data_IF_183486151568
#
_entry.id   IF_183486151568
#
_cell.length_a   1.000
_cell.length_b   1.000
_cell.length_c   1.000
_cell.angle_alpha   90.00
_cell.angle_beta   90.00
_cell.angle_gamma   90.00
#
_symmetry.space_group_name_H-M   'P 1'
#
loop_
_entity.id
_entity.type
_entity.pdbx_description
1 polymer ?
#
# COMPACT_ATOMS: atom_id res chain seq x y z
N UNK A 1 40.42 25.79 -7.36
CA UNK A 1 39.39 25.55 -8.06
C UNK A 1 38.36 25.19 -7.41
N UNK A 2 37.02 26.05 -7.20
CA UNK A 2 36.13 25.42 -6.28
C UNK A 2 34.88 24.57 -7.50
N UNK A 3 35.34 23.63 -7.95
CA UNK A 3 34.20 23.15 -9.07
C UNK A 3 33.05 23.39 -8.21
N UNK A 4 31.47 24.17 -8.95
CA UNK A 4 30.29 24.76 -8.42
C UNK A 4 29.80 22.72 -8.12
N UNK A 5 29.41 22.64 -6.92
CA UNK A 5 28.59 21.23 -6.61
C UNK A 5 27.50 20.99 -7.22
N UNK A 6 26.73 21.99 -8.33
CA UNK A 6 25.55 21.46 -9.13
C UNK A 6 26.28 20.69 -10.86
N UNK A 7 27.35 21.50 -10.86
CA UNK A 7 27.81 20.84 -12.53
C UNK A 7 28.13 19.43 -12.43
N UNK A 8 28.40 18.74 -10.88
CA UNK A 8 28.69 17.64 -10.33
C UNK A 8 27.39 16.73 -10.31
N UNK A 9 26.53 17.20 -9.87
CA UNK A 9 25.28 16.19 -10.14
C UNK A 9 24.23 15.84 -11.64
N UNK A 10 24.73 17.00 -11.66
CA UNK A 10 24.04 16.63 -13.70
C UNK A 10 25.05 15.36 -13.94
N UNK A 11 26.13 15.56 -14.08
CA UNK A 11 26.85 14.89 -14.63
C UNK A 11 26.93 13.49 -14.14
N UNK A 12 26.73 13.45 -12.63
CA UNK A 12 25.99 11.77 -12.42
C UNK A 12 24.82 11.27 -12.62
N UNK A 13 23.72 12.22 -12.72
CA UNK A 13 22.55 11.99 -12.96
C UNK A 13 22.57 11.43 -14.53
N UNK A 14 23.36 12.23 -15.52
CA UNK A 14 23.24 11.66 -16.90
C UNK A 14 23.78 10.78 -17.06
N UNK A 15 24.77 10.04 -16.25
CA UNK A 15 25.47 8.55 -16.78
C UNK A 15 24.22 7.78 -16.18
N UNK A 16 23.58 7.65 -15.48
CA UNK A 16 22.31 6.91 -14.58
C UNK A 16 21.58 6.05 -15.80
N UNK A 17 21.64 4.83 -15.95
CA UNK A 17 20.67 4.03 -16.66
C UNK A 17 19.66 3.75 -16.31
N UNK A 18 18.52 4.07 -16.40
CA UNK A 18 16.88 3.95 -15.99
C UNK A 18 15.95 3.36 -16.72
N UNK A 19 15.68 2.16 -16.40
CA UNK A 19 14.88 1.42 -17.41
C UNK A 19 13.23 1.69 -16.72
N UNK A 20 12.00 1.48 -17.34
CA UNK A 20 10.94 1.30 -17.04
C UNK A 20 10.57 0.14 -16.61
N UNK A 21 11.21 -0.75 -16.45
CA UNK A 21 11.15 -2.31 -15.95
C UNK A 21 10.79 -2.92 -17.72
N UNK A 22 10.33 -2.59 -18.31
CA UNK A 22 10.14 -3.33 -20.00
C UNK A 22 11.43 -3.32 -20.05
N UNK A 23 12.76 -3.17 -20.25
CA UNK A 23 13.76 -2.41 -21.23
C UNK A 23 13.76 -1.38 -21.85
N UNK A 24 12.68 -0.33 -21.41
CA UNK A 24 12.68 1.07 -22.19
C UNK A 24 13.88 1.60 -21.71
N UNK A 25 14.59 2.33 -22.26
CA UNK A 25 15.35 3.29 -21.67
C UNK A 25 14.93 4.65 -21.68
N UNK A 26 14.80 5.41 -20.02
CA UNK A 26 14.23 6.61 -20.04
C UNK A 26 15.31 7.72 -19.91
N UNK A 27 14.57 8.67 -20.70
CA UNK A 27 15.24 10.28 -20.99
C UNK A 27 14.95 10.99 -19.16
N UNK A 28 16.36 11.13 -18.85
CA UNK A 28 15.84 12.16 -17.78
C UNK A 28 15.66 13.85 -18.80
N UNK A 29 14.57 14.17 -17.89
CA UNK A 29 13.67 15.32 -18.23
C UNK A 29 14.26 16.63 -17.63
N UNK A 30 14.14 16.22 -15.57
CA UNK A 30 14.25 17.41 -14.84
C UNK A 30 14.97 15.88 -13.20
N UNK A 31 15.61 17.01 -12.46
CA UNK A 31 15.56 16.38 -11.05
C UNK A 31 15.32 17.54 -10.06
N UNK A 32 15.55 17.35 -8.61
CA UNK A 32 14.85 17.83 -8.02
C UNK A 32 15.30 17.23 -6.47
N UNK A 33 15.86 17.98 -5.60
CA UNK A 33 16.15 17.26 -4.11
C UNK A 33 15.05 17.06 -3.48
N UNK A 34 14.78 16.02 -3.06
CA UNK A 34 13.51 15.30 -2.31
C UNK A 34 13.74 15.71 -1.11
N UNK A 35 12.92 16.33 -0.48
CA UNK A 35 12.64 17.06 0.95
C UNK A 35 11.05 17.35 1.39
N UNK A 36 11.16 17.49 2.72
CA UNK A 36 9.71 17.15 3.43
C UNK A 36 8.80 16.41 3.47
N UNK A 37 7.57 16.12 3.74
CA UNK A 37 7.29 15.47 3.87
C UNK A 37 7.45 13.66 3.22
N UNK A 38 7.66 13.69 1.77
CA UNK A 38 7.97 12.70 0.40
C UNK A 38 9.45 12.42 1.34
N UNK A 39 10.45 12.89 1.83
CA UNK A 39 11.57 12.56 2.36
C UNK A 39 11.44 11.58 3.43
N UNK A 40 10.73 12.31 4.53
CA UNK A 40 10.33 11.53 5.67
C UNK A 40 9.79 10.28 5.88
N UNK A 41 9.21 10.77 4.72
CA UNK A 41 7.86 8.80 4.17
C UNK A 41 8.93 7.75 3.83
N UNK A 42 10.25 7.87 2.76
CA UNK A 42 10.81 7.78 1.95
C UNK A 42 11.83 7.01 3.00
N UNK A 43 12.83 7.63 3.94
CA UNK A 43 13.36 7.32 4.63
C UNK A 43 13.43 6.44 5.50
N UNK A 44 11.98 6.57 6.24
CA UNK A 44 10.97 5.54 6.89
C UNK A 44 10.95 3.98 6.31
N UNK A 45 10.84 4.06 4.88
CA UNK A 45 10.77 2.90 4.36
C UNK A 45 12.43 2.22 3.51
N UNK A 46 13.12 3.26 3.57
CA UNK A 46 14.73 3.17 2.82
C UNK A 46 15.29 3.86 3.85
N UNK A 47 15.91 3.06 5.07
CA UNK A 47 17.15 3.60 5.86
C UNK A 47 17.94 4.29 5.31
N UNK A 48 18.78 4.17 4.23
CA UNK A 48 19.81 4.46 3.72
C UNK A 48 19.24 5.48 3.15
N UNK A 49 18.66 6.55 2.86
CA UNK A 49 18.08 7.35 2.00
C UNK A 49 18.41 8.54 3.70
N UNK A 50 18.76 7.96 4.90
CA UNK A 50 18.88 9.25 6.03
C UNK A 50 20.26 9.88 5.86
N UNK A 51 21.37 9.54 4.92
CA UNK A 51 22.34 10.16 4.50
C UNK A 51 22.37 10.69 3.13
N UNK A 52 23.50 11.87 2.94
CA UNK A 52 23.87 12.04 1.35
C UNK A 52 22.60 12.71 0.91
N UNK A 53 21.91 12.69 -0.39
CA UNK A 53 21.62 14.07 -1.18
C UNK A 53 20.28 12.91 -1.78
N UNK A 54 19.19 12.82 -1.99
CA UNK A 54 17.65 12.49 -2.15
C UNK A 54 17.22 12.96 -3.59
N UNK A 55 16.78 12.49 -4.63
CA UNK A 55 16.81 13.37 -5.94
C UNK A 55 15.74 12.75 -6.24
N UNK A 56 14.56 13.44 -6.45
CA UNK A 56 13.29 12.90 -6.92
C UNK A 56 13.43 13.37 -8.88
N UNK A 57 14.02 12.50 -9.63
CA UNK A 57 13.91 12.61 -11.29
C UNK A 57 13.31 12.16 -12.05
N UNK A 58 12.53 13.01 -12.87
CA UNK A 58 11.75 13.04 -13.48
C UNK A 58 11.86 12.55 -14.88
N UNK A 59 11.60 11.19 -15.53
CA UNK A 59 12.00 10.74 -17.28
C UNK A 59 11.06 10.45 -17.61
N UNK A 60 11.10 10.41 -19.24
CA UNK A 60 9.99 10.20 -20.25
C UNK A 60 10.42 8.81 -20.61
N UNK A 61 9.53 8.16 -20.90
CA UNK A 61 9.68 6.59 -21.90
C UNK A 61 9.90 6.99 -23.42
N UNK A 62 9.84 6.48 -24.30
CA UNK A 62 9.80 6.61 -25.37
C UNK A 62 8.58 7.05 -25.99
N UNK A 63 7.20 6.36 -25.32
CA UNK A 63 6.15 6.79 -25.45
C UNK A 63 5.62 8.04 -25.12
N UNK A 64 6.85 8.60 -24.04
CA UNK A 64 6.68 10.18 -23.63
C UNK A 64 5.54 10.32 -22.62
N UNK A 65 5.71 9.27 -21.67
CA UNK A 65 4.59 9.18 -20.70
C UNK A 65 5.85 9.45 -19.77
N UNK A 66 5.61 10.15 -18.33
CA UNK A 66 6.57 10.62 -17.21
C UNK A 66 6.28 9.75 -16.14
N UNK A 67 7.32 9.65 -15.70
CA UNK A 67 8.31 8.64 -14.60
C UNK A 67 8.32 9.35 -13.16
N UNK A 68 8.67 9.23 -11.70
CA UNK A 68 9.52 9.80 -11.11
C UNK A 68 10.26 8.57 -10.86
N UNK A 69 11.39 8.60 -10.96
CA UNK A 69 12.70 7.85 -9.63
C UNK A 69 13.03 8.64 -8.63
N UNK A 70 13.27 7.84 -7.15
CA UNK A 70 14.10 8.68 -6.76
C UNK A 70 15.46 7.79 -6.95
N UNK A 71 16.65 8.68 -6.75
CA UNK A 71 17.90 8.55 -7.05
C UNK A 71 18.78 9.06 -5.44
N UNK A 72 19.39 8.27 -5.20
CA UNK A 72 20.34 8.61 -3.70
C UNK A 72 21.44 8.54 -4.21
N UNK A 73 22.10 9.67 -3.80
CA UNK A 73 23.91 10.36 -3.93
C UNK A 73 24.19 10.41 -2.75
N UNK A 74 25.24 9.54 -2.66
CA UNK A 74 26.68 9.23 -1.83
C UNK A 74 27.83 9.23 -1.91
N UNK A 75 28.89 9.65 -1.31
CA UNK A 75 30.12 9.28 -1.93
C UNK A 75 30.87 9.88 -3.12
N UNK A 76 29.43 10.24 -4.51
CA UNK A 76 29.78 10.86 -5.54
C UNK A 76 29.62 9.59 -6.48
N UNK A 77 28.15 8.48 -6.11
CA UNK A 77 27.37 7.53 -6.49
C UNK A 77 26.63 8.17 -6.63
N UNK A 78 25.32 7.50 -7.70
CA UNK A 78 24.02 7.79 -7.86
C UNK A 78 23.59 6.34 -8.32
N UNK A 79 22.43 5.99 -7.16
CA UNK A 79 21.80 4.31 -7.12
C UNK A 79 20.35 5.19 -7.29
N UNK A 80 19.59 4.24 -8.07
CA UNK A 80 18.38 4.24 -8.19
C UNK A 80 17.42 3.36 -7.00
N UNK A 81 16.75 3.70 -6.36
CA UNK A 81 16.11 3.41 -5.57
C UNK A 81 14.64 2.77 -5.93
N UNK A 82 14.39 1.65 -5.76
CA UNK A 82 13.74 0.71 -6.00
C UNK A 82 12.60 0.24 -4.85
N UNK A 83 11.96 -0.81 -4.55
CA UNK A 83 11.08 -1.79 -4.31
C UNK A 83 10.16 -2.76 -4.92
N UNK A 84 10.15 -4.14 -4.69
CA UNK A 84 9.29 -4.85 -5.45
C UNK A 84 8.04 -4.89 -4.79
N UNK A 85 6.85 -4.58 -5.47
CA UNK A 85 5.62 -4.29 -5.12
C UNK A 85 5.10 -6.35 -4.74
N UNK A 86 4.72 -6.08 -3.57
CA UNK A 86 4.29 -7.47 -3.18
C UNK A 86 2.95 -8.39 -3.71
N UNK A 87 2.82 -7.75 -4.87
CA UNK A 87 1.60 -8.65 -5.65
C UNK A 87 2.03 -8.68 -6.93
N UNK A 88 2.72 -7.17 -7.89
CA UNK A 88 2.65 -7.76 -8.80
C UNK A 88 4.27 -7.81 -9.31
N UNK A 89 4.84 -8.04 -7.68
CA UNK A 89 6.36 -8.65 -8.16
C UNK A 89 7.30 -7.79 -8.97
N UNK A 90 6.88 -6.50 -9.38
CA UNK A 90 7.49 -5.72 -10.23
C UNK A 90 8.27 -4.59 -9.53
N UNK A 91 9.85 -4.17 -9.91
CA UNK A 91 10.45 -3.32 -9.16
C UNK A 91 10.02 -2.22 -9.54
N UNK A 92 9.48 -1.05 -8.29
CA UNK A 92 9.36 0.24 -8.78
C UNK A 92 9.61 1.41 -7.78
N UNK A 93 9.77 2.25 -8.31
CA UNK A 93 10.38 3.77 -7.42
C UNK A 93 9.07 3.74 -6.22
N UNK A 94 9.79 4.70 -5.34
CA UNK A 94 8.83 4.85 -3.81
C UNK A 94 7.75 5.89 -4.86
N UNK A 95 7.59 6.78 -5.78
CA UNK A 95 6.86 7.51 -6.40
C UNK A 95 5.61 6.60 -6.77
N UNK A 96 5.89 5.23 -7.32
CA UNK A 96 4.98 4.52 -7.86
C UNK A 96 4.29 3.78 -7.22
N UNK A 97 4.87 3.20 -5.98
CA UNK A 97 3.72 3.11 -4.46
C UNK A 97 2.38 3.93 -4.05
N UNK A 98 1.92 3.25 -3.54
CA UNK A 98 0.83 3.77 -2.60
C UNK A 98 1.12 4.24 -1.46
N UNK A 99 1.11 5.37 -1.10
CA UNK A 99 0.94 5.96 0.00
C UNK A 99 -0.37 6.26 0.92
N UNK A 100 -0.29 5.71 2.29
CA UNK A 100 -1.32 5.27 3.28
C UNK A 100 -1.17 5.61 4.39
N UNK A 101 -2.24 5.81 5.52
CA UNK A 101 -2.17 5.65 6.46
C UNK A 101 -4.05 4.90 7.26
N UNK A 102 -3.62 4.99 8.55
CA UNK A 102 -5.00 3.91 9.36
C UNK A 102 -5.72 4.90 9.78
N UNK A 103 -5.05 6.27 10.07
CA UNK A 103 -5.79 7.18 10.74
C UNK A 103 -6.05 8.41 10.14
N UNK A 104 -7.00 9.29 10.56
CA UNK A 104 -7.39 10.71 9.97
C UNK A 104 -5.96 11.62 10.17
N UNK A 105 -5.10 11.36 11.44
CA UNK A 105 -4.48 12.16 11.37
C UNK A 105 -3.03 11.44 12.14
N UNK A 106 -3.36 10.09 11.53
CA UNK A 106 -2.01 9.65 11.58
C UNK A 106 -0.74 9.95 10.40
N UNK A 107 0.38 9.47 10.75
CA UNK A 107 2.14 9.60 9.70
C UNK A 107 1.36 9.03 7.99
N UNK A 108 1.52 9.58 7.23
CA UNK A 108 1.78 8.54 5.68
C UNK A 108 2.73 7.65 6.17
N UNK A 109 2.28 6.54 5.51
CA UNK A 109 3.32 5.73 5.58
C UNK A 109 3.80 5.28 3.93
N UNK A 110 4.29 4.77 3.63
CA UNK A 110 5.02 3.52 1.85
C UNK A 110 4.61 2.38 1.91
N UNK A 111 3.16 2.06 1.29
CA UNK A 111 3.00 0.68 1.19
C UNK A 111 3.84 0.04 0.08
N UNK A 112 3.34 -1.52 0.22
CA UNK A 112 4.55 -2.58 -0.75
C UNK A 112 3.80 -2.29 -1.94
N UNK A 113 2.76 -1.68 -2.44
CA UNK A 113 1.59 -2.15 -3.60
C UNK A 113 1.67 -0.84 -4.42
N UNK A 114 1.74 -1.59 -5.86
CA UNK A 114 1.39 -0.46 -6.74
C UNK A 114 -0.06 0.14 -6.94
N UNK A 115 -0.31 1.02 -7.75
CA UNK A 115 -1.77 1.57 -7.87
C UNK A 115 -2.38 0.13 -8.94
N UNK A 116 -1.82 0.06 -10.02
CA UNK A 116 -2.85 -1.35 -10.41
C UNK A 116 -2.86 -2.57 -10.15
N UNK A 117 -1.76 -3.00 -8.45
CA UNK A 117 -1.91 -3.99 -8.04
C UNK A 117 -3.41 -4.09 -6.72
N UNK A 118 -3.09 -3.01 -6.19
CA UNK A 118 -4.11 -2.06 -5.82
C UNK A 118 -5.72 -1.83 -6.11
N UNK A 119 -5.63 -1.29 -7.15
CA UNK A 119 -7.13 -1.17 -7.90
C UNK A 119 -7.76 -2.82 -8.00
N UNK A 120 -7.29 -3.87 -8.33
CA UNK A 120 -7.14 -4.68 -8.87
C UNK A 120 -8.13 -5.26 -7.41
N UNK A 121 -7.22 -5.73 -6.58
CA UNK A 121 -7.42 -6.14 -5.11
C UNK A 121 -8.69 -5.29 -4.56
N UNK A 122 -8.89 -4.24 -4.56
CA UNK A 122 -10.20 -3.04 -4.29
C UNK A 122 -11.35 -4.26 -4.95
N UNK A 123 -11.09 -4.36 -6.28
CA UNK A 123 -12.39 -4.78 -7.23
C UNK A 123 -12.83 -6.38 -6.45
N UNK A 124 -12.04 -7.24 -6.02
CA UNK A 124 -12.33 -8.44 -6.13
C UNK A 124 -12.27 -8.60 -4.45
N UNK A 125 -11.77 -7.87 -4.13
CA UNK A 125 -11.30 -8.43 -2.28
C UNK A 125 -12.78 -8.79 -1.72
N UNK A 126 -13.82 -7.60 -2.09
CA UNK A 126 -15.55 -7.71 -1.14
C UNK A 126 -16.16 -8.77 -1.37
N UNK A 127 -16.12 -9.14 -2.96
CA UNK A 127 -16.54 -10.37 -3.91
C UNK A 127 -16.10 -11.75 -3.26
N UNK A 128 -14.90 -11.62 -3.54
CA UNK A 128 -14.14 -12.94 -2.78
C UNK A 128 -14.23 -13.05 -1.43
N UNK A 129 -14.30 -12.39 -0.26
CA UNK A 129 -14.59 -12.54 0.88
C UNK A 129 -16.44 -12.82 1.10
N UNK A 130 -17.29 -12.36 0.62
CA UNK A 130 -18.80 -12.37 -0.09
C UNK A 130 -18.97 -13.92 0.06
N UNK A 131 -18.39 -14.25 -0.94
CA UNK A 131 -18.16 -15.81 -1.40
C UNK A 131 -17.56 -16.74 -0.49
N UNK A 132 -16.45 -16.44 0.20
CA UNK A 132 -16.18 -17.50 1.11
C UNK A 132 -17.35 -17.47 2.27
N UNK A 133 -17.88 -16.50 2.34
CA UNK A 133 -19.15 -16.60 3.76
C UNK A 133 -20.15 -17.35 3.25
N UNK A 134 -20.37 -17.05 2.84
CA UNK A 134 -21.57 -17.81 1.63
C UNK A 134 -21.31 -18.79 1.10
N UNK A 135 -20.34 -20.00 1.09
CA UNK A 135 -19.96 -20.82 0.87
C UNK A 135 -18.59 -21.27 1.06
N UNK A 136 -18.29 -21.63 2.96
CA UNK A 136 -17.15 -21.86 3.46
C UNK A 136 -16.55 -23.14 3.28
N UNK A 137 -15.79 -22.94 3.00
CA UNK A 137 -14.85 -24.54 3.00
C UNK A 137 -14.40 -24.87 3.73
N UNK A 138 -13.79 -24.34 4.87
CA UNK A 138 -13.02 -24.60 6.31
C UNK A 138 -13.78 -23.99 7.00
N UNK A 139 -14.53 -24.28 8.43
CA UNK A 139 -15.06 -23.75 9.68
C UNK A 139 -14.48 -22.95 10.53
N UNK A 140 -12.62 -23.54 10.56
CA UNK A 140 -12.00 -22.75 11.14
C UNK A 140 -11.48 -21.21 10.31
N UNK A 141 -11.52 -21.05 9.44
CA UNK A 141 -11.53 -19.83 7.91
C UNK A 141 -13.04 -18.91 8.58
N UNK A 142 -13.97 -19.84 8.52
CA UNK A 142 -15.31 -19.04 8.22
C UNK A 142 -15.51 -18.54 9.91
N UNK A 143 -15.47 -19.27 11.00
CA UNK A 143 -15.76 -18.94 12.02
C UNK A 143 -14.22 -17.44 12.69
N UNK A 144 -13.39 -17.79 11.89
CA UNK A 144 -12.34 -16.24 11.80
C UNK A 144 -13.08 -14.91 11.30
N UNK A 145 -13.54 -15.34 10.11
CA UNK A 145 -14.19 -14.41 9.24
C UNK A 145 -16.00 -13.54 10.03
N UNK A 146 -16.57 -14.69 10.83
CA UNK A 146 -17.77 -14.17 11.71
C UNK A 146 -17.00 -13.23 12.60
N UNK A 147 -16.06 -13.47 13.48
CA UNK A 147 -15.44 -12.99 14.41
C UNK A 147 -15.15 -11.43 14.18
N UNK A 148 -14.31 -11.32 13.25
CA UNK A 148 -13.88 -10.21 12.16
C UNK A 148 -14.76 -9.54 11.60
N UNK A 149 -15.81 -9.62 11.18
CA UNK A 149 -17.47 -9.02 10.48
C UNK A 149 -16.92 -8.62 9.10
N UNK A 150 -18.09 -7.35 8.80
CA UNK A 150 -17.99 -6.93 7.77
C UNK A 150 -16.84 -5.98 7.44
N UNK A 151 -16.07 -6.34 6.12
CA UNK A 151 -14.60 -5.58 5.97
C UNK A 151 -15.30 -4.96 4.97
N UNK A 152 -15.21 -3.50 4.62
CA UNK A 152 -15.59 -2.26 3.47
C UNK A 152 -14.44 -1.49 3.04
N UNK A 153 -13.41 -1.58 3.73
CA UNK A 153 -12.14 -1.08 3.15
C UNK A 153 -10.94 -1.89 2.92
N UNK A 154 -9.91 -1.48 2.13
CA UNK A 154 -8.65 -2.06 1.85
C UNK A 154 -7.99 -2.41 3.65
N UNK A 155 -7.34 -3.98 3.45
CA UNK A 155 -6.76 -3.74 4.74
C UNK A 155 -5.96 -5.43 4.06
N UNK A 156 -4.22 -5.21 4.38
CA UNK A 156 -3.20 -6.31 3.95
C UNK A 156 -1.79 -5.94 5.04
N UNK A 157 -1.25 -6.85 5.03
CA UNK A 157 -0.33 -6.83 6.38
C UNK A 157 0.97 -6.52 5.32
N UNK A 158 1.09 -7.35 4.22
CA UNK A 158 2.00 -7.04 3.34
C UNK A 158 2.05 -5.86 2.50
N UNK A 159 0.63 -5.89 1.88
CA UNK A 159 0.63 -4.37 1.19
C UNK A 159 0.76 -2.94 1.92
N UNK A 160 0.42 -2.73 3.41
CA UNK A 160 0.47 -1.83 4.25
C UNK A 160 0.83 -2.20 5.36
N UNK A 161 2.61 -2.12 5.35
CA UNK A 161 3.06 -3.02 6.38
C UNK A 161 3.24 -1.73 7.82
N UNK A 162 2.28 -2.00 9.29
CA UNK A 162 2.50 -1.41 10.16
C UNK A 162 3.82 -1.25 11.03
N UNK A 163 3.60 -0.19 12.14
CA UNK A 163 4.94 -0.30 13.43
C UNK A 163 4.54 -1.65 13.55
N UNK A 164 6.14 -2.16 14.66
CA UNK A 164 5.74 -2.92 15.73
C UNK A 164 4.60 -2.58 16.68
N UNK A 165 4.77 -1.43 17.25
CA UNK A 165 3.86 -0.63 18.35
C UNK A 165 2.44 -1.08 17.66
N UNK A 166 1.91 -0.66 16.30
CA UNK A 166 0.34 -0.91 15.93
C UNK A 166 0.03 -2.15 15.67
N UNK A 167 0.91 -3.02 15.50
CA UNK A 167 0.23 -4.42 15.05
C UNK A 167 -0.05 -4.81 16.84
N UNK A 168 0.47 -4.62 17.60
CA UNK A 168 0.23 -4.77 19.33
C UNK A 168 -1.30 -4.85 19.12
N UNK A 169 -1.62 -3.27 18.89
CA UNK A 169 -2.94 -3.19 18.88
C UNK A 169 -4.07 -3.77 18.09
N UNK A 170 -3.76 -4.75 17.13
CA UNK A 170 -4.33 -5.10 16.28
C UNK A 170 -3.81 -6.50 16.15
N UNK A 171 -3.53 -7.12 17.60
CA UNK A 171 -3.63 -8.55 18.40
C UNK A 171 -4.58 -8.54 19.12
N UNK A 172 -5.01 -10.05 19.07
CA UNK A 172 -6.13 -10.60 19.88
C UNK A 172 -5.27 -12.00 20.93
N UNK A 173 -5.21 -12.30 21.79
CA UNK A 173 -5.36 -13.57 22.28
C UNK A 173 -6.13 -14.21 22.49
N UNK A 174 -6.11 -15.31 21.53
CA UNK A 174 -7.68 -16.33 21.55
C UNK A 174 -7.66 -17.26 22.90
N UNK A 175 -8.33 -16.83 24.35
CA UNK A 175 -8.70 -17.09 25.44
C UNK A 175 -8.53 -18.70 25.49
N UNK A 176 -9.21 -19.68 24.08
CA UNK A 176 -9.00 -21.04 24.48
C UNK A 176 -7.49 -21.54 23.71
N UNK A 177 -7.21 -20.86 22.79
CA UNK A 177 -6.06 -21.48 22.45
C UNK A 177 -4.90 -20.80 22.68
N UNK A 178 -4.88 -19.71 23.65
CA UNK A 178 -3.65 -19.03 24.00
C UNK A 178 -2.63 -18.32 22.72
N UNK A 179 -3.30 -18.50 21.25
CA UNK A 179 -2.53 -17.99 20.22
C UNK A 179 -3.27 -16.93 19.95
N UNK A 180 -1.87 -15.62 19.26
CA UNK A 180 -2.41 -14.40 18.94
C UNK A 180 -3.88 -14.62 17.49
N UNK A 181 -4.18 -13.50 17.32
CA UNK A 181 -5.32 -13.50 16.13
C UNK A 181 -5.19 -11.96 15.36
N UNK A 182 -4.89 -11.81 14.61
CA UNK A 182 -4.61 -9.96 14.22
C UNK A 182 -5.87 -10.23 13.60
N UNK A 183 -6.47 -9.28 13.73
CA UNK A 183 -7.71 -8.25 13.26
C UNK A 183 -7.32 -7.38 12.09
N UNK A 184 -7.74 -7.23 11.18
CA UNK A 184 -7.84 -6.35 10.03
C UNK A 184 -7.75 -5.21 10.08
N UNK A 185 -6.53 -4.41 10.12
CA UNK A 185 -6.66 -3.00 10.20
C UNK A 185 -6.83 -2.40 8.86
N UNK A 186 -7.94 -1.85 9.11
CA UNK A 186 -8.14 -0.57 7.31
C UNK A 186 -7.52 0.53 7.72
N UNK A 187 -7.01 0.60 6.17
CA UNK A 187 -6.66 1.98 5.87
C UNK A 187 -7.99 2.88 5.90
N UNK A 188 -7.72 4.11 6.26
CA UNK A 188 -8.01 5.05 6.35
C UNK A 188 -8.31 5.95 4.98
N UNK A 189 -6.77 6.60 4.68
CA UNK A 189 -6.25 7.02 3.47
C UNK A 189 -5.55 6.20 2.60
N UNK A 190 -5.71 6.59 1.26
CA UNK A 190 -4.53 6.01 0.33
C UNK A 190 -4.55 7.75 -0.80
N UNK A 191 -3.09 7.52 -1.13
CA UNK A 191 -2.72 8.89 -2.17
C UNK A 191 -1.60 8.13 -2.98
N UNK A 192 -1.22 8.52 -4.50
CA UNK A 192 -0.45 8.27 -5.28
C UNK A 192 0.40 9.47 -6.12
N UNK A 193 1.68 9.53 -5.77
CA UNK A 193 2.45 10.61 -6.43
C UNK A 193 1.75 10.35 -7.72
N UNK A 194 1.44 11.85 -8.63
CA UNK A 194 1.69 11.96 -9.77
C UNK A 194 3.10 13.12 -10.45
N UNK A 195 3.73 12.21 -11.05
CA UNK A 195 4.79 12.81 -11.83
C UNK A 195 4.63 14.21 -12.53
N UNK A 196 3.31 13.95 -13.55
CA UNK A 196 2.52 14.64 -14.65
C UNK A 196 1.98 16.05 -13.60
N UNK A 197 1.43 15.71 -12.79
CA UNK A 197 0.52 17.41 -11.98
C UNK A 197 1.93 17.92 -11.15
N UNK A 198 2.48 17.07 -10.51
CA UNK A 198 3.53 17.42 -9.44
C UNK A 198 2.83 17.52 -8.14
N UNK A 199 1.49 16.69 -7.90
CA UNK A 199 0.86 16.54 -6.68
C UNK A 199 -0.05 15.26 -6.04
N UNK A 200 0.27 14.90 -5.24
CA UNK A 200 -0.86 13.66 -4.90
C UNK A 200 -2.50 13.67 -5.35
N UNK A 201 -2.45 12.11 -5.73
CA UNK A 201 -3.97 12.05 -6.09
C UNK A 201 -4.70 11.26 -5.43
N UNK A 202 -5.47 11.24 -4.79
CA UNK A 202 -6.55 10.55 -3.28
C UNK A 202 -6.98 9.74 -4.46
N UNK A 203 -6.78 8.09 -3.63
CA UNK A 203 -7.28 6.65 -3.61
C UNK A 203 -8.40 6.37 -2.76
N UNK A 204 -9.36 5.90 -3.13
CA UNK A 204 -10.43 5.25 -2.14
C UNK A 204 -10.37 4.24 -1.84
N UNK A 205 -10.30 4.34 -0.36
CA UNK A 205 -10.11 3.36 0.22
C UNK A 205 -11.15 1.88 0.74
N UNK A 206 -12.38 2.40 0.44
CA UNK A 206 -13.58 1.50 0.29
C UNK A 206 -13.27 0.64 -0.83
N UNK A 207 -13.32 -0.60 -0.29
CA UNK A 207 -13.62 -2.27 -1.65
C UNK A 207 -14.46 -2.04 -2.64
N UNK A 208 -14.70 -2.13 -3.89
CA UNK A 208 -15.81 -2.10 -4.77
C UNK A 208 -16.77 -3.36 -4.40
N UNK A 209 -18.07 -2.79 -4.00
CA UNK A 209 -19.16 -3.48 -4.16
C UNK A 209 -19.74 -3.68 -2.57
N UNK A 210 -18.72 -3.02 -1.95
CA UNK A 210 -18.76 -3.28 -0.09
C UNK A 210 -19.88 -2.11 0.12
N UNK A 211 -20.49 -2.03 1.38
CA UNK A 211 -21.16 -1.04 1.64
C UNK A 211 -20.59 0.01 2.40
N UNK A 212 -20.87 1.52 2.51
CA UNK A 212 -20.51 2.73 2.80
C UNK A 212 -20.34 1.97 4.35
N UNK A 213 -19.49 3.35 5.24
CA UNK A 213 -19.64 3.48 6.51
C UNK A 213 -20.94 3.45 7.01
N UNK A 214 -21.97 4.18 6.70
CA UNK A 214 -23.55 4.59 7.09
C UNK A 214 -24.65 3.76 6.84
N UNK A 215 -23.66 2.10 5.52
CA UNK A 215 -25.08 1.11 5.44
C UNK A 215 -24.34 0.15 6.56
N UNK A 216 -23.06 0.52 6.82
CA UNK A 216 -22.33 -1.30 7.06
C UNK A 216 -22.95 -1.95 8.01
N UNK A 217 -23.41 -1.22 9.47
CA UNK A 217 -24.48 -2.05 10.49
C UNK A 217 -25.80 -3.06 9.71
N UNK A 218 -26.17 -1.75 9.25
CA UNK A 218 -27.66 -2.75 8.41
C UNK A 218 -27.19 -3.50 7.12
N UNK A 219 -26.06 -3.48 6.30
CA UNK A 219 -25.75 -4.59 5.46
C UNK A 219 -25.72 -5.83 6.44
N UNK A 220 -24.52 -5.72 7.35
CA UNK A 220 -24.33 -6.88 8.16
C UNK A 220 -25.43 -7.62 8.54
N UNK A 221 -26.12 -7.18 9.36
CA UNK A 221 -27.06 -7.32 10.36
C UNK A 221 -28.10 -8.44 9.00
N UNK A 222 -28.52 -7.66 7.58
CA UNK A 222 -29.19 -8.28 6.56
C UNK A 222 -28.45 -9.25 5.73
N UNK A 223 -26.84 -9.74 6.08
CA UNK A 223 -26.17 -10.15 5.28
C UNK A 223 -25.88 -11.45 6.62
N UNK A 224 -25.81 -11.61 7.89
CA UNK A 224 -26.35 -12.30 8.94
C UNK A 224 -27.47 -13.18 9.06
N UNK A 225 -28.23 -12.41 8.35
CA UNK A 225 -30.05 -13.41 8.28
C UNK A 225 -29.96 -14.37 7.71
N UNK A 226 -29.19 -13.71 6.05
CA UNK A 226 -28.96 -14.94 5.16
C UNK A 226 -28.11 -15.86 5.32
N UNK A 227 -26.83 -15.59 6.15
CA UNK A 227 -25.99 -16.68 6.33
C UNK A 227 -27.02 -17.95 7.72
N UNK A 228 -27.87 -17.45 8.31
CA UNK A 228 -28.55 -18.15 9.09
C UNK A 228 -29.55 -18.66 8.52
N UNK A 229 -29.71 -18.28 7.62
CA UNK A 229 -30.91 -19.33 6.28
C UNK A 229 -30.24 -20.53 6.00
N UNK A 230 -29.30 -19.74 5.40
CA UNK A 230 -28.31 -20.46 4.64
C UNK A 230 -27.26 -22.21 5.29
N UNK A 231 -27.26 -21.60 6.82
CA UNK A 231 -25.99 -22.40 7.33
C UNK A 231 -27.03 -22.93 8.44
N UNK A 232 -27.93 -22.26 9.23
CA UNK A 232 -28.84 -22.48 10.78
C UNK A 232 -28.19 -21.47 11.20
N UNK A 233 -28.90 -21.23 12.37
CA UNK A 233 -28.70 -20.09 12.95
C UNK A 233 -28.20 -20.84 14.81
N UNK A 234 -28.62 -21.59 14.91
CA UNK A 234 -27.43 -22.56 15.63
C UNK A 234 -26.27 -22.92 15.31
N UNK A 235 -26.30 -23.41 14.04
CA UNK A 235 -24.36 -23.49 14.01
C UNK A 235 -23.52 -22.20 14.17
N UNK A 236 -24.33 -21.05 13.14
CA UNK A 236 -23.86 -20.12 13.48
C UNK A 236 -23.32 -19.35 15.13
N UNK A 237 -24.63 -19.23 15.88
CA UNK A 237 -24.34 -18.83 16.81
C UNK A 237 -23.12 -19.73 17.93
N UNK A 238 -23.43 -20.87 17.52
CA UNK A 238 -21.94 -21.86 18.10
C UNK A 238 -20.47 -21.46 17.62
N UNK A 239 -20.13 -20.84 16.21
CA UNK A 239 -19.24 -20.24 16.10
C UNK A 239 -18.95 -19.20 16.34
N UNK A 240 -20.08 -18.13 16.66
CA UNK A 240 -19.67 -16.86 17.12
C UNK A 240 -19.50 -16.91 18.61
N UNK A 241 -19.21 -18.14 19.62
CA UNK A 241 -18.68 -18.28 21.07
C UNK A 241 -17.33 -18.55 20.58
#
# INVERSE_FOLDING_TARGET
IFFRPFQRMDALLADLKVDDGMGSHLTLLRHQKLEGERLKIYTTAFPELSSGDVMACTYANDAGERLEHTVHVVGGSANVITRECAITLDDLAPSQLVEYRFDETGPWMLGNVSFLALEEYRKVKFDYWKNLMLNPTCEAAFKRMLKVGLINKLYDELAFPESPEDKANWEVIDEKTGNPVRLPHPVHSLRLWDADSNDYKAIQAQLEGAPCDADKDKYWSDFLAKLEEAHGKEYLDSLRV
#
